data_IF_882946626426
#
_entry.id   IF_882946626426
#
_cell.length_a   1.000
_cell.length_b   1.000
_cell.length_c   1.000
_cell.angle_alpha   90.00
_cell.angle_beta   90.00
_cell.angle_gamma   90.00
#
_symmetry.space_group_name_H-M   'P 1'
#
loop_
_entity.id
_entity.type
_entity.pdbx_description
1 polymer ?
#
# COMPACT_ATOMS: atom_id res chain seq x y z
N UNK A 1 -25.85 6.94 -21.00
CA UNK A 1 -24.62 6.50 -21.54
C UNK A 1 -23.88 7.14 -19.46
N UNK A 2 -24.34 6.30 -19.05
CA UNK A 2 -23.82 6.17 -17.12
C UNK A 2 -23.43 5.51 -16.78
N UNK A 3 -23.34 4.14 -17.06
CA UNK A 3 -22.55 2.60 -16.51
C UNK A 3 -21.02 2.19 -16.77
N UNK A 4 -20.85 3.08 -17.82
CA UNK A 4 -19.43 2.96 -18.40
C UNK A 4 -18.45 3.91 -17.29
N UNK A 5 -18.80 5.09 -16.98
CA UNK A 5 -18.10 6.40 -16.47
C UNK A 5 -17.85 5.62 -15.43
N UNK A 6 -18.75 5.06 -13.95
CA UNK A 6 -18.91 4.50 -12.94
C UNK A 6 -18.43 3.66 -12.69
N UNK A 7 -18.34 2.87 -13.72
CA UNK A 7 -17.27 1.39 -13.61
C UNK A 7 -16.09 1.76 -13.80
N UNK A 8 -15.52 2.54 -14.55
CA UNK A 8 -13.67 3.12 -14.93
C UNK A 8 -13.45 3.85 -13.89
N UNK A 9 -14.29 4.88 -13.18
CA UNK A 9 -13.86 5.25 -12.09
C UNK A 9 -13.52 4.39 -10.64
N UNK A 10 -14.56 3.37 -11.07
CA UNK A 10 -14.34 2.53 -9.70
C UNK A 10 -13.24 1.45 -9.99
N UNK A 11 -13.11 1.05 -11.08
CA UNK A 11 -11.21 0.16 -11.51
C UNK A 11 -10.71 0.90 -11.18
N UNK A 12 -10.12 2.09 -11.49
CA UNK A 12 -9.75 3.24 -10.98
C UNK A 12 -8.92 3.24 -9.66
N UNK A 13 -10.26 3.36 -9.10
CA UNK A 13 -9.94 3.54 -7.59
C UNK A 13 -9.03 2.29 -6.83
N UNK A 14 -9.72 1.18 -7.30
CA UNK A 14 -8.88 -0.02 -7.04
C UNK A 14 -7.65 -0.43 -7.56
N UNK A 15 -7.47 -0.31 -8.95
CA UNK A 15 -5.67 -0.08 -9.19
C UNK A 15 -5.10 0.35 -8.03
N UNK A 16 -5.27 1.85 -8.07
CA UNK A 16 -4.75 2.88 -6.96
C UNK A 16 -4.37 2.06 -5.43
N UNK A 17 -5.53 1.88 -4.86
CA UNK A 17 -5.72 1.10 -3.78
C UNK A 17 -4.57 -0.49 -3.89
N UNK A 18 -4.62 -1.40 -4.99
CA UNK A 18 -4.38 -2.30 -4.79
C UNK A 18 -2.47 -1.75 -4.90
N UNK A 19 -2.15 -0.79 -5.38
CA UNK A 19 -0.87 -0.49 -5.23
C UNK A 19 -0.40 -0.08 -4.05
N UNK A 20 -0.98 1.01 -3.44
CA UNK A 20 -0.65 1.04 -1.57
C UNK A 20 -0.69 -0.47 -1.27
N UNK A 21 -1.57 -1.10 -0.91
CA UNK A 21 -1.53 -2.11 -0.70
C UNK A 21 -0.30 -3.14 -0.90
N UNK A 22 0.06 -3.45 -2.23
CA UNK A 22 1.14 -3.79 -2.59
C UNK A 22 2.27 -3.34 -2.09
N UNK A 23 2.56 -2.23 -1.73
CA UNK A 23 3.82 -1.28 -1.01
C UNK A 23 4.00 -1.72 0.11
N UNK A 24 2.86 -1.87 1.15
CA UNK A 24 3.04 -2.06 2.20
C UNK A 24 3.50 -3.86 2.87
N UNK A 25 2.38 -4.42 2.34
CA UNK A 25 2.40 -5.94 2.70
C UNK A 25 2.54 -7.26 1.69
N UNK A 26 3.04 -6.10 0.71
CA UNK A 26 3.60 -6.89 -0.86
C UNK A 26 5.20 -7.66 -0.91
N UNK A 27 5.49 -8.15 -1.61
CA UNK A 27 6.74 -8.69 -2.56
C UNK A 27 6.36 -9.00 -4.03
N UNK A 28 7.47 -8.26 -5.09
CA UNK A 28 7.74 -8.19 -6.05
C UNK A 28 8.67 -9.22 -6.30
N UNK A 29 8.89 -10.41 -6.89
CA UNK A 29 10.23 -10.87 -6.92
C UNK A 29 10.14 -11.95 -8.47
N UNK A 30 11.72 -11.97 -8.32
CA UNK A 30 12.06 -13.06 -9.47
C UNK A 30 12.96 -13.91 -8.92
N UNK A 31 12.95 -15.34 -8.67
CA UNK A 31 13.38 -16.23 -8.18
C UNK A 31 13.64 -17.12 -9.55
N UNK A 32 14.53 -18.62 -9.15
CA UNK A 32 14.41 -19.55 -9.98
C UNK A 32 14.15 -20.95 -9.63
N UNK A 33 13.67 -22.04 -10.50
CA UNK A 33 13.74 -22.97 -10.30
C UNK A 33 14.87 -23.78 -10.67
N UNK A 34 15.34 -24.43 -9.72
CA UNK A 34 16.68 -25.35 -9.81
C UNK A 34 17.70 -24.92 -10.36
N UNK A 35 18.19 -23.20 -10.73
CA UNK A 35 19.19 -22.91 -10.93
C UNK A 35 18.64 -23.17 -12.73
N UNK A 36 17.96 -23.53 -13.15
CA UNK A 36 17.12 -23.49 -14.72
C UNK A 36 16.27 -22.47 -15.50
N UNK A 37 15.48 -22.06 -14.82
CA UNK A 37 14.27 -21.24 -15.35
C UNK A 37 14.05 -19.93 -14.35
N UNK A 38 13.82 -18.82 -14.82
CA UNK A 38 12.94 -17.63 -13.94
C UNK A 38 11.71 -17.95 -13.64
N UNK A 39 11.31 -17.43 -12.27
CA UNK A 39 9.98 -17.59 -11.95
C UNK A 39 9.69 -15.96 -11.51
N UNK A 40 8.94 -16.00 -11.99
CA UNK A 40 8.30 -14.43 -11.82
C UNK A 40 7.06 -14.47 -11.12
N UNK A 41 6.77 -13.84 -9.56
CA UNK A 41 5.91 -14.08 -8.82
C UNK A 41 5.18 -12.27 -7.68
N UNK A 42 4.01 -12.18 -8.06
CA UNK A 42 3.85 -11.13 -6.89
C UNK A 42 3.30 -11.38 -6.19
N UNK A 43 3.00 -11.27 -4.81
CA UNK A 43 2.53 -11.62 -3.92
C UNK A 43 2.08 -10.36 -2.56
N UNK A 44 0.54 -10.99 -2.10
CA UNK A 44 0.36 -10.07 -1.10
C UNK A 44 -0.02 -10.84 -0.15
N UNK A 45 0.60 -10.84 1.17
CA UNK A 45 -0.10 -11.41 2.56
C UNK A 45 -0.51 -10.77 3.80
N UNK A 46 -1.74 -11.46 3.79
CA UNK A 46 -2.53 -10.46 4.83
C UNK A 46 -2.63 -11.63 5.97
N UNK A 47 -2.89 -11.70 7.05
CA UNK A 47 -3.56 -12.22 8.53
C UNK A 47 -4.95 -12.60 7.66
N UNK A 48 -5.60 -13.74 8.10
CA UNK A 48 -6.75 -14.09 7.81
C UNK A 48 -8.09 -13.79 8.42
N UNK A 49 -8.93 -13.18 8.38
CA UNK A 49 -9.60 -12.35 8.95
C UNK A 49 -10.99 -12.21 7.29
N UNK A 50 -12.18 -12.61 7.63
CA UNK A 50 -13.24 -12.52 7.27
C UNK A 50 -12.93 -11.13 6.06
N UNK A 51 -12.75 -10.20 6.88
CA UNK A 51 -12.47 -8.72 6.35
C UNK A 51 -11.66 -8.67 5.41
N UNK A 52 -9.86 -9.25 5.20
CA UNK A 52 -9.26 -8.96 4.60
C UNK A 52 -9.66 -10.20 3.21
N UNK A 53 -10.37 -11.31 3.67
CA UNK A 53 -10.84 -12.13 2.60
C UNK A 53 -11.17 -11.54 1.54
N UNK A 54 -12.67 -10.81 2.12
CA UNK A 54 -13.98 -10.08 1.53
C UNK A 54 -13.23 -8.95 0.56
N UNK A 55 -12.03 -8.46 1.54
CA UNK A 55 -11.43 -6.99 0.43
C UNK A 55 -10.93 -8.01 -0.71
N UNK A 56 -10.06 -9.00 -0.22
CA UNK A 56 -8.58 -9.55 -1.66
C UNK A 56 -9.46 -9.91 -2.58
N UNK A 57 -10.78 -10.69 -1.98
CA UNK A 57 -12.23 -11.22 -3.06
C UNK A 57 -12.99 -10.21 -4.10
N UNK A 58 -12.71 -8.99 -3.62
CA UNK A 58 -13.58 -7.68 -3.92
C UNK A 58 -11.57 -7.07 -5.43
N UNK A 59 -11.17 -6.73 -4.62
CA UNK A 59 -9.75 -6.93 -5.80
C UNK A 59 -9.84 -7.68 -6.44
N UNK A 60 -9.98 -9.03 -6.31
CA UNK A 60 -9.12 -10.27 -7.64
C UNK A 60 -10.66 -9.64 -8.25
N UNK A 61 -11.81 -9.88 -8.17
CA UNK A 61 -13.24 -9.75 -8.82
C UNK A 61 -12.74 -7.99 -9.78
N UNK A 62 -12.74 -7.07 -9.18
CA UNK A 62 -12.65 -5.73 -9.79
C UNK A 62 -11.47 -5.52 -10.38
N UNK A 63 -10.71 -6.18 -10.81
CA UNK A 63 -9.45 -6.14 -11.27
C UNK A 63 -8.55 -7.22 -12.37
N UNK A 64 -9.38 -8.45 -12.27
CA UNK A 64 -9.29 -9.42 -12.60
C UNK A 64 -7.81 -10.21 -12.60
N UNK A 65 -7.06 -9.86 -11.61
CA UNK A 65 -5.46 -10.32 -11.35
C UNK A 65 -5.73 -11.16 -9.79
N UNK A 66 -4.80 -11.28 -9.77
CA UNK A 66 -4.19 -12.54 -8.10
C UNK A 66 -5.28 -13.54 -8.66
N UNK A 67 -4.59 -14.28 -7.93
CA UNK A 67 -5.19 -15.57 -7.46
C UNK A 67 -5.07 -15.39 -6.16
N UNK A 68 -6.30 -16.02 -5.41
CA UNK A 68 -6.76 -15.51 -3.88
C UNK A 68 -6.60 -17.22 -3.28
N UNK A 69 -6.11 -17.12 -2.30
CA UNK A 69 -5.76 -18.41 -1.76
C UNK A 69 -5.54 -18.47 -0.26
N UNK A 70 -6.14 -19.09 1.23
CA UNK A 70 -6.28 -19.03 2.44
C UNK A 70 -5.38 -20.28 2.83
N UNK A 71 -4.48 -20.04 3.49
CA UNK A 71 -2.94 -20.86 3.86
C UNK A 71 -2.27 -20.59 5.26
N UNK A 72 -2.64 -21.55 6.28
CA UNK A 72 -1.64 -21.39 7.10
C UNK A 72 -2.33 -19.87 8.06
N UNK A 73 -3.64 -19.67 8.38
CA UNK A 73 -3.78 -18.57 8.79
C UNK A 73 -3.87 -17.54 7.96
N UNK A 74 -3.36 -17.36 6.78
CA UNK A 74 -3.19 -16.30 5.59
C UNK A 74 -4.14 -16.04 4.73
N UNK A 75 -4.58 -15.03 4.47
CA UNK A 75 -4.91 -14.47 3.73
C UNK A 75 -4.03 -14.38 2.10
N UNK A 76 -3.62 -15.34 0.86
CA UNK A 76 -2.83 -14.93 0.46
C UNK A 76 -3.07 -14.68 -1.25
N UNK A 77 -2.85 -13.72 -1.67
CA UNK A 77 -3.09 -13.03 -3.12
C UNK A 77 -1.58 -13.48 -4.14
N UNK A 78 -1.73 -14.00 -5.01
CA UNK A 78 -0.25 -14.35 -5.81
C UNK A 78 -0.80 -14.20 -7.12
N UNK A 79 0.14 -13.57 -8.03
CA UNK A 79 -0.32 -14.01 -9.40
C UNK A 79 1.75 -14.48 -10.03
N UNK A 80 1.54 -15.27 -10.52
CA UNK A 80 2.76 -16.07 -11.55
C UNK A 80 2.46 -16.42 -12.66
N UNK A 81 1.19 -16.50 -13.08
CA UNK A 81 0.45 -16.31 -14.36
C UNK A 81 1.14 -15.23 -15.96
N UNK A 82 2.19 -15.51 -16.52
CA UNK A 82 2.66 -14.97 -17.55
C UNK A 82 1.82 -13.92 -18.25
N UNK A 83 0.34 -13.76 -18.62
CA UNK A 83 -0.45 -13.32 -19.15
C UNK A 83 -1.20 -12.40 -18.30
N UNK A 84 -1.05 -12.56 -16.39
CA UNK A 84 -1.94 -11.60 -15.53
C UNK A 84 -1.20 -10.79 -14.91
N UNK A 85 0.71 -11.63 -14.90
CA UNK A 85 1.58 -10.96 -14.44
C UNK A 85 1.75 -9.39 -15.87
N UNK A 86 1.58 -9.67 -16.77
CA UNK A 86 1.49 -8.60 -18.03
C UNK A 86 0.13 -7.35 -17.43
N UNK A 87 -1.13 -7.53 -17.09
CA UNK A 87 -1.96 -7.07 -16.25
C UNK A 87 -1.19 -5.76 -15.15
N UNK A 88 -0.97 -6.82 -14.28
CA UNK A 88 -0.43 -6.44 -12.96
C UNK A 88 0.88 -5.35 -13.74
N UNK A 89 2.02 -5.56 -13.94
CA UNK A 89 2.67 -4.57 -14.68
C UNK A 89 2.02 -3.14 -15.48
N UNK A 90 1.34 -3.18 -16.38
CA UNK A 90 0.55 -2.56 -16.87
C UNK A 90 0.17 -1.40 -15.72
N UNK A 91 -0.60 -1.96 -14.98
CA UNK A 91 -1.07 -0.94 -13.58
C UNK A 91 -0.20 -0.22 -12.77
N UNK A 92 1.03 -0.80 -12.63
CA UNK A 92 2.40 -0.65 -12.21
C UNK A 92 2.94 0.26 -13.21
N UNK A 93 2.98 0.36 -14.47
CA UNK A 93 3.29 1.70 -15.32
C UNK A 93 2.73 2.46 -15.20
N UNK A 94 1.25 2.20 -15.29
CA UNK A 94 0.50 3.51 -15.65
C UNK A 94 0.39 5.01 -14.11
N UNK A 95 0.86 3.78 -13.55
CA UNK A 95 0.61 5.01 -11.41
C UNK A 95 2.38 4.80 -11.14
N UNK A 96 3.06 4.03 -11.04
CA UNK A 96 4.18 4.04 -10.76
C UNK A 96 4.10 3.31 -9.25
N UNK A 97 5.21 2.71 -8.74
CA UNK A 97 5.61 2.66 -7.32
C UNK A 97 6.13 3.96 -6.51
N UNK A 98 5.42 3.85 -5.15
CA UNK A 98 6.27 5.31 -4.85
C UNK A 98 6.93 4.85 -3.78
N UNK A 99 7.32 4.11 -2.97
CA UNK A 99 8.49 3.98 -2.54
C UNK A 99 9.76 3.29 -3.08
N UNK A 100 10.99 3.88 -3.19
CA UNK A 100 12.18 3.68 -3.85
C UNK A 100 12.37 2.57 -4.20
N UNK A 101 12.37 1.40 -2.74
CA UNK A 101 12.96 -0.22 -2.77
C UNK A 101 11.80 -1.28 -3.42
N UNK A 102 10.55 -1.02 -3.60
CA UNK A 102 9.72 -0.90 -4.47
C UNK A 102 9.81 -1.17 -6.31
N UNK A 103 10.28 -0.03 -6.28
CA UNK A 103 10.40 0.43 -7.93
C UNK A 103 11.70 -0.03 -8.16
N UNK A 104 12.75 -0.33 -7.78
CA UNK A 104 13.89 -1.23 -7.58
C UNK A 104 13.72 -2.76 -8.05
N UNK A 105 13.03 -2.99 -7.15
CA UNK A 105 12.10 -4.55 -7.32
C UNK A 105 11.40 -4.41 -8.34
N UNK A 106 10.49 -3.78 -8.75
CA UNK A 106 9.99 -4.11 -9.99
C UNK A 106 10.73 -3.57 -11.18
N UNK A 107 11.52 -2.65 -11.02
CA UNK A 107 12.48 -2.56 -12.20
C UNK A 107 13.40 -3.49 -12.29
N UNK A 108 13.93 -3.83 -11.80
CA UNK A 108 14.34 -5.53 -11.83
C UNK A 108 13.90 -6.44 -12.07
N UNK A 109 12.42 -6.80 -11.72
CA UNK A 109 11.18 -7.57 -12.45
C UNK A 109 11.00 -7.52 -14.06
N UNK A 110 11.32 -6.43 -14.19
CA UNK A 110 10.14 -6.11 -15.40
C UNK A 110 11.63 -5.91 -16.50
N UNK A 111 12.27 -5.52 -15.73
CA UNK A 111 13.76 -6.15 -17.11
C UNK A 111 14.03 -7.73 -17.09
N UNK A 112 13.81 -8.28 -16.50
CA UNK A 112 14.09 -9.97 -16.20
C UNK A 112 13.18 -10.36 -16.86
N UNK A 113 11.52 -10.22 -16.79
CA UNK A 113 11.00 -10.45 -17.49
C UNK A 113 10.44 -10.32 -18.81
N UNK A 114 10.75 -9.22 -19.26
CA UNK A 114 11.60 -8.35 -20.92
C UNK A 114 11.89 -9.16 -21.66
N UNK A 115 13.12 -9.26 -21.44
CA UNK A 115 14.55 -9.18 -21.37
C UNK A 115 14.40 -11.15 -21.55
N UNK A 116 13.44 -12.12 -20.54
CA UNK A 116 13.74 -13.25 -20.73
C UNK A 116 15.13 -13.77 -20.41
N UNK A 117 15.51 -13.14 -19.63
CA UNK A 117 17.07 -13.54 -19.52
C UNK A 117 17.54 -14.56 -18.81
N UNK A 118 18.54 -15.33 -19.24
CA UNK A 118 19.34 -16.57 -18.69
C UNK A 118 19.31 -16.90 -17.02
N UNK A 119 19.74 -17.42 -16.74
CA UNK A 119 19.47 -17.80 -15.45
C UNK A 119 21.34 -17.08 -14.63
N UNK A 120 22.38 -17.55 -15.79
CA UNK A 120 23.60 -17.13 -15.52
C UNK A 120 23.89 -15.46 -15.29
N UNK A 121 22.85 -14.68 -16.95
CA UNK A 121 22.28 -13.50 -16.29
C UNK A 121 21.78 -12.75 -15.16
N UNK A 122 21.17 -13.59 -14.82
CA UNK A 122 19.89 -13.20 -13.52
C UNK A 122 20.97 -13.36 -12.46
N UNK A 123 21.86 -14.46 -12.46
CA UNK A 123 23.24 -14.82 -10.88
C UNK A 123 23.81 -13.75 -10.88
N UNK A 124 24.16 -13.31 -12.08
CA UNK A 124 25.77 -11.94 -12.66
C UNK A 124 24.69 -11.06 -12.02
N UNK A 125 23.54 -10.18 -12.28
CA UNK A 125 22.45 -9.11 -11.89
C UNK A 125 22.43 -9.46 -10.81
N UNK A 126 22.21 -9.83 -9.94
CA UNK A 126 22.08 -10.41 -8.29
C UNK A 126 23.21 -10.09 -7.54
N UNK A 127 24.41 -10.98 -8.31
CA UNK A 127 25.73 -10.36 -7.58
C UNK A 127 26.21 -8.88 -8.08
N UNK A 128 25.59 -7.72 -8.44
CA UNK A 128 26.04 -6.63 -8.54
C UNK A 128 25.66 -5.96 -7.49
N UNK A 129 24.45 -6.37 -6.83
CA UNK A 129 23.14 -6.03 -5.91
C UNK A 129 22.93 -4.55 -6.23
N UNK A 130 23.32 -3.34 -5.52
CA UNK A 130 22.73 -1.98 -5.76
C UNK A 130 23.66 -1.55 -7.30
N UNK A 131 24.88 -2.30 -7.40
CA UNK A 131 25.80 -1.36 -8.53
C UNK A 131 24.86 -1.90 -10.19
N UNK A 132 23.47 -2.80 -9.84
CA UNK A 132 23.07 -3.04 -11.33
C UNK A 132 22.60 -1.60 -11.91
N UNK A 133 22.97 -1.25 -13.24
CA UNK A 133 22.96 0.08 -13.74
C UNK A 133 21.58 0.36 -14.38
N UNK A 134 20.50 -0.88 -13.85
CA UNK A 134 18.86 -0.48 -14.15
C UNK A 134 18.28 0.57 -12.53
N UNK A 135 19.24 0.09 -11.85
CA UNK A 135 19.26 1.03 -10.88
C UNK A 135 19.75 2.80 -10.77
N UNK A 136 20.51 3.34 -11.50
CA UNK A 136 20.96 3.97 -11.81
C UNK A 136 19.97 5.77 -11.98
N UNK A 137 18.75 5.28 -12.53
CA UNK A 137 17.76 5.85 -12.89
C UNK A 137 16.55 5.83 -11.45
N UNK A 138 16.77 6.00 -10.31
CA UNK A 138 15.60 5.29 -9.46
C UNK A 138 16.08 6.17 -8.08
N UNK A 139 15.79 7.32 -8.38
CA UNK A 139 16.20 8.15 -6.88
C UNK A 139 14.69 8.49 -5.95
N UNK A 140 14.90 8.80 -4.87
CA UNK A 140 13.69 9.37 -3.81
C UNK A 140 12.69 10.10 -4.68
N UNK A 141 11.86 9.57 -4.74
CA UNK A 141 10.77 10.71 -5.02
C UNK A 141 10.40 12.01 -3.43
N UNK A 142 10.67 13.33 -3.95
CA UNK A 142 10.16 14.10 -3.20
C UNK A 142 8.70 14.24 -2.47
N UNK A 143 8.47 14.61 -1.01
CA UNK A 143 7.65 14.41 -0.94
C UNK A 143 6.43 15.46 -1.16
N UNK A 144 6.49 16.42 -1.83
CA UNK A 144 6.36 17.35 -2.70
C UNK A 144 5.20 16.49 -3.88
N UNK A 145 6.05 15.80 -4.92
CA UNK A 145 5.71 15.24 -5.61
C UNK A 145 4.66 13.97 -5.46
N UNK A 146 4.96 13.20 -4.46
CA UNK A 146 3.52 12.69 -3.49
C UNK A 146 2.24 13.32 -4.02
N UNK A 147 1.91 14.40 -3.68
CA UNK A 147 0.71 15.27 -2.71
C UNK A 147 0.39 15.74 -4.56
N UNK A 148 1.02 15.87 -6.03
CA UNK A 148 0.49 16.19 -7.23
C UNK A 148 0.13 14.79 -7.88
N UNK A 149 -0.06 13.61 -6.89
CA UNK A 149 -0.29 12.29 -7.72
C UNK A 149 -1.55 11.90 -7.54
N UNK A 150 -2.41 12.27 -8.95
CA UNK A 150 -3.68 12.32 -8.98
C UNK A 150 -4.61 10.73 -8.07
N UNK A 151 -3.30 9.70 -8.06
CA UNK A 151 -3.63 8.21 -7.52
C UNK A 151 -3.19 8.50 -6.03
N UNK A 152 -2.45 9.24 -5.34
CA UNK A 152 -1.93 9.55 -3.87
C UNK A 152 -3.29 9.34 -2.98
N UNK A 153 -4.49 9.52 -2.94
CA UNK A 153 -5.50 9.59 -1.97
C UNK A 153 -5.74 7.85 -1.62
N UNK A 154 -6.61 7.32 -3.44
CA UNK A 154 -6.37 5.95 -3.12
C UNK A 154 -5.54 4.88 -2.71
N UNK A 155 -3.90 5.73 -3.32
CA UNK A 155 -2.90 4.46 -3.05
C UNK A 155 -2.58 4.77 -1.28
N UNK A 156 -2.84 6.42 -0.81
CA UNK A 156 -2.45 6.25 0.80
C UNK A 156 -3.57 5.38 1.68
N UNK A 157 -4.45 4.98 1.28
CA UNK A 157 -5.76 4.24 1.65
C UNK A 157 -5.23 2.65 1.71
N UNK A 158 -4.89 1.99 0.41
CA UNK A 158 -4.36 1.32 0.05
C UNK A 158 -3.18 0.75 1.00
N UNK A 159 -1.92 1.69 0.86
CA UNK A 159 -1.28 1.79 2.11
C UNK A 159 -1.39 1.66 3.62
N UNK A 160 -2.28 2.67 4.06
CA UNK A 160 -2.76 2.23 5.35
C UNK A 160 -3.69 1.14 5.34
N UNK A 161 -4.31 0.34 4.90
CA UNK A 161 -4.49 -0.80 4.99
C UNK A 161 -3.63 -1.68 5.86
N UNK A 162 -2.25 -1.68 4.93
CA UNK A 162 -1.43 -2.36 5.17
C UNK A 162 -0.36 -1.69 6.59
N UNK A 163 -0.16 -0.74 6.77
CA UNK A 163 0.96 -0.32 7.57
C UNK A 163 0.48 0.59 8.63
N UNK A 164 -1.09 1.32 8.27
CA UNK A 164 -1.68 2.30 9.16
C UNK A 164 -1.96 1.61 10.41
N UNK A 165 -2.36 2.28 12.44
CA UNK A 165 -3.30 1.63 13.14
C UNK A 165 -3.57 2.70 13.52
N UNK A 166 -4.78 2.65 13.68
CA UNK A 166 -5.87 3.50 14.55
C UNK A 166 -5.92 2.87 15.98
N UNK A 167 -5.71 2.93 17.06
CA UNK A 167 -5.83 2.61 18.27
C UNK A 167 -6.21 3.64 19.13
N UNK A 168 -6.94 2.68 20.18
CA UNK A 168 -7.82 3.01 21.15
C UNK A 168 -6.93 2.88 22.67
N UNK A 169 -6.23 3.66 22.92
CA UNK A 169 -5.60 3.02 24.23
C UNK A 169 -6.22 2.89 25.51
N UNK A 170 -6.04 1.85 26.22
CA UNK A 170 -6.22 1.82 27.47
C UNK A 170 -6.87 3.05 28.91
N UNK A 171 -5.94 4.40 28.61
CA UNK A 171 -6.67 5.23 29.13
C UNK A 171 -7.71 6.06 28.32
N UNK A 172 -8.26 5.67 27.39
CA UNK A 172 -9.46 6.01 26.67
C UNK A 172 -9.01 7.11 25.69
N UNK A 173 -7.33 7.37 25.37
CA UNK A 173 -7.07 8.42 24.54
C UNK A 173 -7.09 7.53 23.08
N UNK A 174 -6.78 8.31 21.87
CA UNK A 174 -6.41 7.98 20.58
C UNK A 174 -5.87 7.97 19.72
N UNK A 175 -4.85 7.60 18.84
CA UNK A 175 -3.82 8.03 18.02
C UNK A 175 -4.15 6.93 17.07
N UNK A 176 -3.60 7.78 15.78
CA UNK A 176 -3.08 7.38 14.81
C UNK A 176 -1.63 6.93 13.98
N UNK A 177 -0.83 6.14 13.61
CA UNK A 177 0.33 6.09 13.61
C UNK A 177 0.57 5.21 12.43
N UNK A 178 1.40 5.28 11.76
CA UNK A 178 2.21 4.47 10.62
C UNK A 178 3.85 4.21 10.39
N UNK A 179 4.25 2.97 9.99
CA UNK A 179 5.43 3.22 9.78
C UNK A 179 6.12 2.36 8.53
N UNK A 180 7.15 2.67 8.16
CA UNK A 180 7.53 2.36 6.65
C UNK A 180 9.37 2.15 7.03
N UNK A 181 9.61 0.94 6.60
CA UNK A 181 11.34 1.44 6.01
C UNK A 181 11.60 1.47 4.80
N UNK A 182 12.78 2.39 5.00
CA UNK A 182 12.76 3.67 4.03
C UNK A 182 12.38 4.15 3.83
N UNK A 183 10.99 5.12 4.44
CA UNK A 183 9.69 5.54 3.53
C UNK A 183 9.69 6.93 4.18
N UNK A 184 10.45 7.80 4.37
CA UNK A 184 11.10 8.76 5.11
C UNK A 184 10.02 9.44 4.17
N UNK A 185 9.94 10.06 2.91
CA UNK A 185 9.85 11.16 2.08
C UNK A 185 8.16 10.97 1.77
N UNK A 186 7.38 9.44 1.67
CA UNK A 186 6.29 8.89 1.98
C UNK A 186 5.76 9.30 3.17
N UNK A 187 5.96 9.24 4.42
CA UNK A 187 5.46 9.71 5.89
C UNK A 187 5.89 10.88 5.95
N UNK A 188 6.55 11.90 5.11
CA UNK A 188 6.94 13.38 5.20
C UNK A 188 5.09 14.05 4.34
N UNK A 189 5.00 13.16 3.23
CA UNK A 189 3.92 13.03 2.41
C UNK A 189 2.59 13.45 3.26
N UNK A 190 2.21 11.87 3.88
CA UNK A 190 1.12 11.68 5.00
C UNK A 190 1.19 12.65 5.74
N UNK A 191 2.48 13.66 6.63
CA UNK A 191 2.52 14.23 7.40
C UNK A 191 1.83 15.45 6.77
N UNK A 192 2.28 15.44 6.15
CA UNK A 192 1.35 17.09 5.40
C UNK A 192 -0.05 17.04 4.59
N UNK A 193 -0.69 15.64 4.18
CA UNK A 193 -1.87 15.13 3.77
C UNK A 193 -3.01 16.00 4.96
N UNK A 194 -2.31 15.31 6.13
CA UNK A 194 -3.19 15.16 7.27
C UNK A 194 -2.95 16.26 8.29
N UNK A 195 -1.75 17.17 7.73
CA UNK A 195 -1.15 18.47 8.50
C UNK A 195 -1.10 17.97 10.36
N UNK A 196 -0.17 17.01 10.28
CA UNK A 196 0.37 16.70 11.38
C UNK A 196 1.30 17.15 12.07
N UNK A 197 1.61 17.96 12.97
CA UNK A 197 2.39 18.66 13.47
C UNK A 197 3.52 17.51 14.20
N UNK A 198 3.73 16.81 14.43
CA UNK A 198 4.83 15.93 14.88
C UNK A 198 5.92 15.48 14.17
N UNK A 199 7.20 15.46 14.58
CA UNK A 199 7.95 15.00 13.13
C UNK A 199 8.14 13.26 13.32
N UNK A 200 8.66 13.40 11.97
CA UNK A 200 8.84 12.05 11.66
C UNK A 200 10.49 11.48 12.36
N UNK A 201 9.69 10.00 12.79
CA UNK A 201 11.14 9.61 13.59
C UNK A 201 11.37 8.28 12.95
N UNK A 202 12.60 8.58 13.52
CA UNK A 202 12.97 6.92 13.06
C UNK A 202 14.15 6.18 14.02
N UNK A 203 14.31 4.52 13.93
CA UNK A 203 14.77 3.87 14.35
C UNK A 203 15.45 3.00 13.65
N UNK A 204 16.63 3.38 13.54
CA UNK A 204 17.68 3.15 11.61
C UNK A 204 16.92 3.07 10.81
N UNK A 205 16.93 2.47 9.79
CA UNK A 205 15.82 2.53 8.56
C UNK A 205 14.31 2.36 9.05
N UNK A 206 13.75 2.38 9.58
CA UNK A 206 12.22 2.62 10.11
C UNK A 206 12.02 3.95 10.02
N UNK A 207 11.12 4.46 9.68
CA UNK A 207 10.42 5.74 9.89
C UNK A 207 9.16 5.53 10.96
N UNK A 208 8.75 6.89 11.55
CA UNK A 208 7.55 6.58 12.22
C UNK A 208 6.57 7.76 12.26
N UNK A 209 5.68 7.81 12.23
CA UNK A 209 4.64 9.40 12.19
C UNK A 209 3.66 8.66 12.84
N UNK A 210 3.30 9.41 14.51
CA UNK A 210 2.06 9.37 15.20
C UNK A 210 1.59 10.68 15.85
N UNK A 211 0.40 10.44 16.21
CA UNK A 211 -0.39 12.23 16.24
C UNK A 211 -1.14 11.36 17.37
N UNK A 212 -1.82 12.15 18.08
CA UNK A 212 -3.03 11.70 19.10
C UNK A 212 -3.94 13.37 19.34
N UNK A 213 -3.55 14.51 18.15
CA UNK A 213 -4.10 15.76 18.32
C UNK A 213 -5.48 15.61 17.66
N UNK A 214 -6.59 15.92 18.90
CA UNK A 214 -7.68 15.29 18.36
C UNK A 214 -8.11 16.26 16.76
N UNK A 215 -7.88 17.64 16.53
CA UNK A 215 -8.47 18.01 15.54
C UNK A 215 -7.81 17.07 14.43
N UNK A 216 -6.15 16.86 14.60
CA UNK A 216 -5.70 15.87 13.66
C UNK A 216 -5.95 14.67 13.08
N UNK A 217 -6.63 14.03 13.86
CA UNK A 217 -7.20 12.87 14.11
C UNK A 217 -8.99 12.77 13.16
N UNK A 218 -9.64 14.38 13.54
CA UNK A 218 -10.86 14.47 12.79
C UNK A 218 -10.38 14.65 11.47
N UNK A 219 -9.36 15.21 10.91
CA UNK A 219 -8.60 15.56 9.77
C UNK A 219 -8.38 13.70 9.06
N UNK A 220 -7.70 13.04 9.37
CA UNK A 220 -7.56 11.63 9.13
C UNK A 220 -9.13 11.25 9.28
N UNK A 221 -10.15 11.11 9.78
CA UNK A 221 -11.41 10.40 10.20
C UNK A 221 -11.86 10.94 8.52
N UNK A 222 -12.32 12.80 8.70
CA UNK A 222 -13.02 13.11 7.62
C UNK A 222 -12.01 12.19 5.92
N UNK A 223 -10.82 12.45 5.63
CA UNK A 223 -10.42 11.61 5.16
C UNK A 223 -10.94 10.27 4.14
N UNK A 224 -10.48 9.43 5.57
CA UNK A 224 -10.83 8.22 4.95
C UNK A 224 -12.27 7.83 5.10
N UNK A 225 -13.49 9.00 5.35
CA UNK A 225 -14.76 8.73 5.20
C UNK A 225 -15.47 9.36 3.91
N UNK A 226 -14.53 10.32 3.38
CA UNK A 226 -14.46 10.90 1.87
C UNK A 226 -15.48 10.17 1.02
N UNK A 227 -16.75 10.69 0.59
CA UNK A 227 -16.77 9.44 -0.28
C UNK A 227 -17.00 9.64 -1.79
N UNK A 228 -15.90 10.61 -2.04
CA UNK A 228 -15.08 10.46 -3.49
C UNK A 228 -13.88 9.45 -3.33
N UNK A 229 -13.65 8.94 -2.24
CA UNK A 229 -12.27 7.49 -2.07
C UNK A 229 -13.18 6.24 -2.05
N UNK A 230 -12.01 5.22 -2.53
CA UNK A 230 -12.45 3.96 -2.34
C UNK A 230 -13.02 3.62 -0.41
N UNK A 231 -12.44 4.30 0.48
CA UNK A 231 -11.69 3.96 1.40
C UNK A 231 -12.05 2.54 1.65
N UNK A 232 -11.64 2.54 3.23
CA UNK A 232 -10.51 1.39 3.70
C UNK A 232 -11.28 0.23 3.51
N UNK A 233 -10.95 -1.08 3.02
CA UNK A 233 -12.43 -2.31 2.59
C UNK A 233 -11.77 -3.95 3.82
N UNK A 234 -10.82 -3.73 4.50
CA UNK A 234 -10.58 -4.72 5.14
C UNK A 234 -10.44 -4.73 6.92
N UNK A 235 -9.75 -5.96 7.52
CA UNK A 235 -9.48 -5.35 8.85
C UNK A 235 -9.48 -3.96 9.70
N UNK A 236 -8.80 -3.15 8.75
CA UNK A 236 -8.53 -1.97 9.19
C UNK A 236 -9.87 -0.63 8.95
N UNK A 237 -10.30 -1.54 8.05
CA UNK A 237 -12.15 -0.97 7.62
C UNK A 237 -12.84 -0.63 9.43
N UNK A 238 -12.80 -2.23 9.91
CA UNK A 238 -13.21 -2.37 11.30
C UNK A 238 -12.31 -1.51 12.23
N UNK A 239 -11.45 -1.83 12.32
CA UNK A 239 -10.12 -0.78 13.55
C UNK A 239 -11.03 0.21 13.18
N UNK A 240 -10.70 1.22 12.06
CA UNK A 240 -11.46 2.32 11.87
C UNK A 240 -12.39 2.98 12.08
N UNK A 241 -13.62 1.86 11.92
CA UNK A 241 -14.94 2.56 12.12
C UNK A 241 -15.15 2.65 13.93
N UNK A 242 -14.63 1.72 14.59
CA UNK A 242 -14.43 1.59 16.25
C UNK A 242 -13.82 2.58 16.50
N UNK A 243 -12.53 2.95 15.79
CA UNK A 243 -12.09 4.50 16.14
C UNK A 243 -12.59 5.47 16.18
N UNK A 244 -13.43 5.64 14.84
CA UNK A 244 -14.02 7.05 14.58
C UNK A 244 -15.30 7.28 15.89
N UNK A 245 -16.07 5.95 15.73
CA UNK A 245 -17.71 6.15 16.53
C UNK A 245 -16.71 6.46 18.89
N UNK A 246 -15.59 5.47 18.85
CA UNK A 246 -15.28 5.98 20.33
C UNK A 246 -14.42 7.53 20.18
N UNK A 247 -13.79 8.00 19.50
CA UNK A 247 -13.81 9.39 18.75
C UNK A 247 -15.01 10.62 18.88
N UNK A 248 -15.89 9.94 18.58
CA UNK A 248 -17.09 11.10 18.26
C UNK A 248 -17.53 11.27 19.83
N UNK A 249 -17.67 10.05 20.17
CA UNK A 249 -18.39 9.69 21.56
C UNK A 249 -17.52 10.70 22.73
N UNK A 250 -16.34 10.73 22.22
CA UNK A 250 -15.32 11.67 23.19
C UNK A 250 -15.80 13.28 23.51
N UNK A 251 -15.63 13.58 22.06
CA UNK A 251 -15.95 14.78 21.62
C UNK A 251 -17.28 15.28 22.27
N UNK A 252 -18.49 14.51 22.10
CA UNK A 252 -19.51 14.84 22.85
C UNK A 252 -19.84 15.04 24.07
N UNK A 253 -18.99 14.13 24.60
CA UNK A 253 -19.08 14.06 26.13
C UNK A 253 -18.27 15.61 26.69
N UNK A 254 -17.65 15.61 25.97
CA UNK A 254 -16.32 17.43 26.31
C UNK A 254 -17.27 18.08 26.40
N UNK A 255 -18.45 18.27 25.47
CA UNK A 255 -19.70 19.19 25.32
C UNK A 255 -20.57 19.72 26.33
N UNK A 256 -20.96 18.42 27.04
CA UNK A 256 -21.73 18.05 28.29
C UNK A 256 -21.56 18.53 29.11
N UNK A 257 -20.11 18.75 29.52
CA UNK A 257 -19.41 19.09 30.72
C UNK A 257 -18.60 20.72 31.07
N UNK A 258 -19.25 21.33 29.95
CA UNK A 258 -19.78 22.85 30.27
C UNK A 258 -21.26 23.35 30.18
#
# INVERSE_FOLDING_TARGET
MNINSNNIHTEKAYEQFFLGLLEGDGSIQVNHWKKRSLQFRIIIKLKYTEANYTMCAKIRFKLGIMNLHIRRGFVIMVEDHRLKLLKIMAIIDKYGLLLTHRRRQYAFFKYCYTNQITYSEYAHIKNLNLSWFGFDCIDDYSSSLFLQLSHWPNWLIGFTEAEGCFCIRSNGSHSFSISQENGYEVLTAIKTTFKIPNKVRSTSRTYFLETYAGAVLQNICNFYSSPDLIGLLGEKQIQYKRFKESLEKKLINKLFIF
#
